data_IF_099068836242
#
_entry.id   IF_099068836242
#
_cell.length_a   1.000
_cell.length_b   1.000
_cell.length_c   1.000
_cell.angle_alpha   90.00
_cell.angle_beta   90.00
_cell.angle_gamma   90.00
#
_symmetry.space_group_name_H-M   'P 1'
#
loop_
_entity.id
_entity.type
_entity.pdbx_description
1 polymer ?
#
# COMPACT_ATOMS: atom_id res chain seq x y z
N UNK A 1 -45.00 12.33 -41.65
CA UNK A 1 -45.43 11.22 -42.61
C UNK A 1 -43.55 11.01 -42.69
N UNK A 2 -42.70 12.34 -43.11
CA UNK A 2 -41.43 12.73 -42.96
C UNK A 2 -40.22 11.63 -42.60
N UNK A 3 -40.56 11.54 -40.86
CA UNK A 3 -39.84 11.21 -40.10
C UNK A 3 -39.31 9.95 -40.17
N UNK A 4 -40.46 8.70 -40.24
CA UNK A 4 -39.88 7.30 -40.72
C UNK A 4 -38.74 6.90 -41.55
N UNK A 5 -39.12 7.33 -42.70
CA UNK A 5 -38.24 7.12 -44.09
C UNK A 5 -36.81 7.83 -43.63
N UNK A 6 -36.65 9.22 -43.16
CA UNK A 6 -35.56 9.69 -42.88
C UNK A 6 -35.13 9.05 -41.61
N UNK A 7 -35.47 8.32 -40.70
CA UNK A 7 -34.85 7.25 -39.30
C UNK A 7 -34.78 6.26 -40.51
N UNK A 8 -35.23 5.46 -41.35
CA UNK A 8 -34.83 4.37 -42.31
C UNK A 8 -33.63 4.63 -43.00
N UNK A 9 -33.43 5.11 -43.30
CA UNK A 9 -32.04 6.06 -44.65
C UNK A 9 -31.35 5.56 -43.56
N UNK A 10 -31.01 6.55 -42.48
CA UNK A 10 -30.34 6.58 -41.41
C UNK A 10 -29.53 5.09 -40.74
N UNK A 11 -30.66 4.63 -40.32
CA UNK A 11 -30.40 3.28 -40.27
C UNK A 11 -29.75 2.42 -41.09
N UNK A 12 -30.33 2.35 -42.42
CA UNK A 12 -29.74 1.84 -43.74
C UNK A 12 -28.16 2.22 -43.73
N UNK A 13 -28.02 3.74 -43.87
CA UNK A 13 -26.46 4.00 -43.44
C UNK A 13 -25.53 3.86 -42.73
N UNK A 14 -26.14 3.60 -41.02
CA UNK A 14 -25.09 2.54 -40.35
C UNK A 14 -24.98 1.48 -40.98
N UNK A 15 -26.05 0.75 -41.25
CA UNK A 15 -25.62 -0.94 -41.71
C UNK A 15 -24.57 -1.12 -42.39
N UNK A 16 -24.55 0.06 -43.59
CA UNK A 16 -23.03 0.23 -44.38
C UNK A 16 -21.84 0.86 -43.82
N UNK A 17 -21.91 0.93 -42.61
CA UNK A 17 -20.75 1.49 -41.71
C UNK A 17 -20.44 2.82 -41.74
N UNK A 18 -21.05 3.60 -42.45
CA UNK A 18 -20.98 5.42 -42.01
C UNK A 18 -21.21 6.29 -40.81
N UNK A 19 -20.06 6.61 -40.86
CA UNK A 19 -20.16 7.91 -39.53
C UNK A 19 -21.38 8.17 -39.18
N UNK A 20 -21.32 9.43 -38.16
CA UNK A 20 -22.57 10.48 -38.29
C UNK A 20 -22.68 11.58 -38.98
N UNK A 21 -21.18 11.37 -39.21
CA UNK A 21 -20.90 12.88 -40.02
C UNK A 21 -21.25 12.88 -41.50
N UNK A 22 -20.55 11.53 -42.03
CA UNK A 22 -20.81 11.38 -43.73
C UNK A 22 -22.34 11.13 -43.86
N UNK A 23 -23.38 10.74 -42.97
CA UNK A 23 -24.53 10.69 -43.09
C UNK A 23 -25.40 11.91 -42.97
N UNK A 24 -24.97 12.88 -42.12
CA UNK A 24 -25.41 13.71 -42.03
C UNK A 24 -24.97 15.24 -43.40
N UNK A 25 -24.02 15.39 -44.02
CA UNK A 25 -22.99 15.47 -45.01
C UNK A 25 -24.33 15.15 -46.05
N UNK A 26 -24.52 13.90 -46.35
CA UNK A 26 -25.14 13.84 -47.53
C UNK A 26 -26.64 13.94 -47.37
N UNK A 27 -27.53 14.23 -45.66
CA UNK A 27 -28.49 14.50 -46.10
C UNK A 27 -29.26 15.99 -45.78
N UNK A 28 -27.73 17.03 -45.56
CA UNK A 28 -27.63 18.19 -45.69
C UNK A 28 -28.06 18.62 -47.34
N UNK A 29 -26.70 18.05 -47.78
CA UNK A 29 -26.88 18.13 -49.77
C UNK A 29 -28.22 17.47 -50.29
N UNK A 30 -28.59 16.82 -49.55
CA UNK A 30 -30.20 16.59 -50.12
C UNK A 30 -31.03 17.10 -49.57
N UNK A 31 -31.57 18.13 -48.94
CA UNK A 31 -31.99 19.53 -48.77
C UNK A 31 -32.56 19.30 -47.46
N UNK A 32 -31.88 17.93 -46.53
CA UNK A 32 -33.16 18.09 -44.79
C UNK A 32 -32.37 18.87 -43.90
N UNK A 33 -32.98 19.66 -43.20
CA UNK A 33 -32.51 20.33 -41.40
C UNK A 33 -32.08 19.35 -40.89
N UNK A 34 -30.68 20.17 -40.55
CA UNK A 34 -29.79 19.42 -39.71
C UNK A 34 -29.98 18.66 -38.24
N UNK A 35 -31.29 19.69 -38.25
CA UNK A 35 -31.97 19.46 -36.43
C UNK A 35 -32.93 18.26 -36.78
N UNK A 36 -33.43 17.78 -38.03
CA UNK A 36 -34.15 16.68 -38.03
C UNK A 36 -33.51 15.73 -37.87
N UNK A 37 -32.26 15.08 -38.36
CA UNK A 37 -31.32 14.61 -39.07
C UNK A 37 -30.25 14.24 -37.18
N UNK A 38 -29.72 15.27 -37.03
CA UNK A 38 -29.68 14.95 -34.89
C UNK A 38 -30.84 14.27 -34.20
N UNK A 39 -32.34 15.07 -34.01
CA UNK A 39 -33.51 14.32 -33.74
C UNK A 39 -33.36 12.44 -34.32
N UNK A 40 -32.74 11.77 -35.21
CA UNK A 40 -32.90 10.83 -35.99
C UNK A 40 -31.77 9.90 -35.04
N UNK A 41 -30.82 10.79 -35.80
CA UNK A 41 -28.98 10.34 -34.93
C UNK A 41 -29.94 9.76 -33.16
N UNK A 42 -30.03 10.89 -32.33
CA UNK A 42 -30.34 10.35 -31.29
C UNK A 42 -31.47 9.59 -30.63
N UNK A 43 -32.33 9.07 -31.69
CA UNK A 43 -33.11 7.58 -31.32
C UNK A 43 -32.23 6.78 -31.38
N UNK A 44 -31.54 6.44 -32.37
CA UNK A 44 -30.74 5.25 -32.91
C UNK A 44 -30.05 5.34 -32.01
N UNK A 45 -29.15 6.25 -31.31
CA UNK A 45 -28.30 5.69 -30.57
C UNK A 45 -28.69 5.76 -28.84
N UNK A 46 -29.97 6.31 -28.71
CA UNK A 46 -30.26 5.78 -27.74
C UNK A 46 -30.56 4.50 -27.07
N UNK A 47 -30.73 3.25 -28.16
CA UNK A 47 -31.27 1.88 -27.77
C UNK A 47 -29.29 1.50 -27.80
N UNK A 48 -28.25 1.82 -27.97
CA UNK A 48 -26.99 1.26 -27.45
C UNK A 48 -26.54 1.39 -26.21
N UNK A 49 -26.64 2.43 -25.51
CA UNK A 49 -26.50 2.95 -24.65
C UNK A 49 -26.76 2.24 -23.63
N UNK A 50 -28.00 1.93 -23.53
CA UNK A 50 -28.86 0.53 -22.47
C UNK A 50 -27.73 -0.43 -22.69
N UNK A 51 -27.32 -1.51 -23.74
CA UNK A 51 -26.66 -2.51 -24.13
C UNK A 51 -25.30 -2.58 -23.65
N UNK A 52 -24.70 -1.54 -23.06
CA UNK A 52 -23.28 -1.28 -22.67
C UNK A 52 -23.51 -1.11 -21.23
N UNK A 53 -24.16 -0.21 -20.88
CA UNK A 53 -24.55 0.05 -19.41
C UNK A 53 -25.01 -1.33 -18.57
N UNK A 54 -25.53 -2.29 -19.11
CA UNK A 54 -25.99 -3.49 -18.72
C UNK A 54 -24.75 -4.40 -18.82
N UNK A 55 -24.14 -4.81 -19.99
CA UNK A 55 -22.54 -5.71 -19.96
C UNK A 55 -21.76 -5.02 -18.86
N UNK A 56 -21.12 -3.87 -18.92
CA UNK A 56 -20.32 -2.93 -17.73
C UNK A 56 -20.60 -3.65 -16.64
N UNK A 57 -21.70 -3.15 -16.01
CA UNK A 57 -22.58 -3.75 -14.99
C UNK A 57 -22.51 -4.92 -14.46
N UNK A 58 -22.31 -5.86 -15.36
CA UNK A 58 -22.35 -7.72 -15.64
C UNK A 58 -20.68 -8.12 -15.33
N UNK A 59 -19.60 -6.92 -15.85
CA UNK A 59 -18.35 -7.37 -16.18
C UNK A 59 -17.98 -6.99 -14.38
N UNK A 60 -18.54 -5.93 -14.04
CA UNK A 60 -18.48 -5.52 -12.91
C UNK A 60 -18.26 -6.07 -11.49
N UNK A 61 -19.98 -6.72 -11.48
CA UNK A 61 -20.20 -7.88 -10.71
C UNK A 61 -19.35 -8.99 -10.60
N UNK A 62 -18.99 -9.14 -11.93
CA UNK A 62 -18.26 -10.74 -12.16
C UNK A 62 -16.41 -10.50 -11.52
N UNK A 63 -15.70 -9.22 -11.76
CA UNK A 63 -15.02 -8.97 -11.34
C UNK A 63 -14.72 -8.42 -9.91
N UNK A 64 -15.65 -8.00 -9.26
CA UNK A 64 -16.31 -8.08 -7.88
C UNK A 64 -16.37 -9.14 -7.15
N UNK A 65 -16.98 -10.27 -7.86
CA UNK A 65 -17.20 -11.17 -7.57
C UNK A 65 -15.97 -12.60 -7.28
N UNK A 66 -15.08 -12.25 -8.23
CA UNK A 66 -13.60 -12.91 -8.49
C UNK A 66 -12.77 -12.33 -7.25
N UNK A 67 -12.85 -11.10 -7.38
CA UNK A 67 -11.83 -9.91 -5.87
C UNK A 67 -12.28 -11.03 -4.87
N UNK A 68 -13.74 -10.91 -4.38
CA UNK A 68 -14.07 -11.25 -3.34
C UNK A 68 -14.12 -13.12 -2.88
N UNK A 69 -13.78 -13.75 -4.42
CA UNK A 69 -13.37 -15.25 -4.31
C UNK A 69 -12.13 -15.64 -4.17
N UNK A 70 -11.05 -14.55 -4.42
CA UNK A 70 -9.36 -14.41 -4.14
C UNK A 70 -9.04 -14.00 -3.00
N UNK A 71 -10.19 -13.22 -2.62
CA UNK A 71 -9.85 -12.64 -1.16
C UNK A 71 -10.66 -13.87 0.07
N UNK A 72 -11.02 -14.93 -0.26
CA UNK A 72 -11.70 -15.97 0.80
C UNK A 72 -10.51 -16.97 0.21
N UNK A 73 -9.93 -17.38 -0.69
CA UNK A 73 -8.84 -18.66 -0.55
C UNK A 73 -7.89 -18.17 -0.90
N UNK A 74 -7.18 -17.40 -1.04
CA UNK A 74 -5.63 -16.34 -0.65
C UNK A 74 -5.69 -16.11 1.08
N UNK A 75 -6.99 -15.70 1.87
CA UNK A 75 -6.95 -14.53 2.61
C UNK A 75 -6.29 -13.60 2.38
N UNK A 76 -7.38 -12.66 2.70
CA UNK A 76 -6.80 -10.81 2.94
C UNK A 76 -5.38 -10.53 3.08
N UNK A 77 -5.10 -9.79 2.33
CA UNK A 77 -3.50 -8.67 2.78
C UNK A 77 -3.45 -8.97 3.80
N UNK A 78 -3.87 -8.62 4.92
CA UNK A 78 -3.82 -8.07 6.26
C UNK A 78 -2.99 -9.40 6.99
N UNK A 79 -2.82 -10.63 6.30
CA UNK A 79 -2.39 -11.65 6.96
C UNK A 79 -0.69 -11.46 6.46
N UNK A 80 -0.34 -10.51 6.17
CA UNK A 80 0.83 -9.68 6.53
C UNK A 80 1.37 -9.59 7.74
N UNK A 81 2.06 -10.73 8.44
CA UNK A 81 2.48 -10.48 9.83
C UNK A 81 1.67 -9.61 11.19
N UNK A 82 0.52 -9.71 11.50
CA UNK A 82 0.93 -9.55 13.15
C UNK A 82 0.74 -10.73 13.89
N UNK A 83 2.15 -11.34 14.05
CA UNK A 83 2.16 -11.90 14.99
C UNK A 83 2.18 -11.47 16.53
N UNK A 84 0.81 -11.89 17.19
CA UNK A 84 1.17 -11.24 18.54
C UNK A 84 2.07 -12.80 18.98
N UNK A 85 3.73 -11.40 19.14
CA UNK A 85 4.37 -12.11 19.91
C UNK A 85 3.96 -12.71 21.17
N UNK A 86 3.30 -13.73 21.94
CA UNK A 86 3.21 -13.22 22.94
C UNK A 86 4.26 -14.56 23.89
N UNK A 87 5.54 -13.25 24.36
CA UNK A 87 6.78 -13.96 25.41
C UNK A 87 6.33 -14.03 26.50
N UNK A 88 6.76 -15.35 27.05
CA UNK A 88 6.52 -15.32 28.68
C UNK A 88 7.44 -14.60 29.22
N UNK A 89 6.93 -14.51 30.74
CA UNK A 89 7.86 -13.52 31.30
C UNK A 89 9.03 -14.39 31.91
N UNK A 90 9.62 -15.35 31.54
CA UNK A 90 10.85 -16.74 31.85
C UNK A 90 11.74 -15.71 30.82
N UNK A 91 11.25 -16.07 29.30
CA UNK A 91 11.86 -15.39 28.17
C UNK A 91 12.56 -14.10 28.08
N UNK A 92 11.90 -13.54 28.39
CA UNK A 92 12.19 -12.15 28.84
C UNK A 92 12.97 -11.68 30.04
N UNK A 93 12.83 -11.84 31.50
CA UNK A 93 13.93 -12.06 32.38
C UNK A 93 15.51 -12.88 31.67
N UNK A 94 15.22 -13.86 30.96
CA UNK A 94 16.75 -14.95 30.58
C UNK A 94 17.48 -14.01 29.15
N UNK A 95 16.57 -13.16 28.47
CA UNK A 95 17.19 -12.23 27.86
C UNK A 95 17.88 -11.04 28.40
N UNK A 96 17.25 -10.56 29.24
CA UNK A 96 17.60 -9.48 30.01
C UNK A 96 19.20 -9.88 30.56
N UNK A 97 19.21 -11.03 31.82
CA UNK A 97 19.90 -11.57 31.85
C UNK A 97 21.15 -11.88 31.34
N UNK A 98 21.41 -12.33 30.17
CA UNK A 98 22.05 -12.69 29.04
C UNK A 98 22.51 -11.55 28.24
N UNK A 99 22.12 -10.54 27.77
CA UNK A 99 22.26 -9.42 27.44
C UNK A 99 23.48 -8.05 28.45
N UNK A 100 22.58 -8.32 29.34
CA UNK A 100 23.36 -7.75 30.31
C UNK A 100 24.70 -8.08 31.17
N UNK A 101 24.81 -9.16 31.10
CA UNK A 101 26.17 -9.81 31.61
C UNK A 101 26.77 -10.57 30.24
N UNK A 102 26.44 -10.08 29.21
CA UNK A 102 27.26 -9.97 27.63
C UNK A 102 27.61 -11.35 27.78
N UNK A 103 26.68 -12.54 27.79
CA UNK A 103 27.13 -13.83 27.96
C UNK A 103 26.25 -14.34 26.66
N UNK A 104 26.85 -15.22 26.05
CA UNK A 104 26.38 -15.39 24.28
C UNK A 104 25.47 -16.97 24.87
N UNK A 105 26.40 -18.01 25.71
CA UNK A 105 25.73 -18.61 26.29
C UNK A 105 24.32 -18.63 26.68
N UNK A 106 24.41 -17.81 27.18
CA UNK A 106 22.90 -17.93 27.92
C UNK A 106 21.61 -17.34 27.23
N UNK A 107 22.44 -17.23 26.05
CA UNK A 107 20.78 -16.83 25.01
C UNK A 107 20.13 -17.84 25.34
N UNK A 108 20.33 -19.38 24.89
CA UNK A 108 19.94 -20.44 24.53
C UNK A 108 18.56 -20.35 25.53
N UNK A 109 18.61 -19.72 26.56
CA UNK A 109 17.47 -19.73 27.77
C UNK A 109 16.36 -18.66 27.70
N UNK A 110 16.54 -17.77 26.87
CA UNK A 110 15.89 -16.67 26.25
C UNK A 110 14.55 -17.74 25.37
N UNK A 111 14.70 -18.79 24.90
CA UNK A 111 13.38 -19.48 23.78
C UNK A 111 13.41 -19.01 22.90
N UNK A 112 11.96 -18.07 22.67
CA UNK A 112 12.12 -17.75 21.33
C UNK A 112 13.07 -16.06 21.06
N UNK A 113 13.58 -15.65 21.96
CA UNK A 113 13.89 -14.16 21.89
C UNK A 113 15.51 -15.01 21.84
N UNK A 114 15.84 -16.02 21.39
CA UNK A 114 17.59 -16.27 21.64
C UNK A 114 17.94 -15.61 19.96
N UNK A 115 17.66 -15.53 18.97
CA UNK A 115 17.81 -14.64 18.01
C UNK A 115 17.93 -13.77 18.24
N UNK A 116 17.01 -12.86 18.81
CA UNK A 116 17.45 -11.56 19.34
C UNK A 116 18.22 -11.34 20.28
N UNK A 117 18.77 -12.31 20.97
CA UNK A 117 19.92 -11.93 21.92
C UNK A 117 21.24 -11.91 21.33
N UNK A 118 21.29 -13.30 20.47
CA UNK A 118 22.43 -13.49 19.68
C UNK A 118 22.90 -12.43 18.41
N UNK A 119 21.79 -11.99 18.10
CA UNK A 119 21.73 -10.22 17.37
C UNK A 119 22.36 -9.44 17.69
N UNK A 120 22.01 -8.73 18.82
CA UNK A 120 22.47 -7.78 19.73
C UNK A 120 23.99 -8.79 19.98
N UNK A 121 24.30 -9.43 20.98
CA UNK A 121 25.12 -10.09 21.46
C UNK A 121 26.61 -9.72 20.49
N UNK A 122 26.10 -10.18 19.49
CA UNK A 122 27.13 -10.62 18.03
C UNK A 122 27.25 -9.09 16.78
N UNK A 123 26.08 -8.02 16.96
CA UNK A 123 25.92 -7.14 16.26
C UNK A 123 25.75 -7.55 15.01
N UNK A 124 24.70 -8.63 14.86
CA UNK A 124 24.51 -9.11 13.87
C UNK A 124 22.87 -8.84 13.50
N UNK A 125 22.78 -7.67 12.28
CA UNK A 125 21.61 -7.33 12.35
C UNK A 125 20.53 -8.54 11.28
N UNK A 126 21.16 -9.27 10.28
CA UNK A 126 20.32 -10.44 10.07
C UNK A 126 19.87 -11.71 10.85
N UNK A 127 20.73 -11.49 12.01
CA UNK A 127 19.71 -12.16 12.72
C UNK A 127 18.49 -11.83 13.60
N UNK A 128 18.66 -10.41 13.68
CA UNK A 128 17.64 -9.23 13.90
C UNK A 128 16.17 -9.43 13.32
N UNK A 129 16.54 -9.45 12.15
CA UNK A 129 15.96 -8.94 10.92
C UNK A 129 14.75 -10.52 10.74
N UNK A 130 15.30 -11.58 10.98
CA UNK A 130 14.02 -12.53 11.68
C UNK A 130 12.66 -12.49 11.84
N UNK A 131 12.45 -11.50 12.96
CA UNK A 131 11.38 -11.30 14.12
C UNK A 131 10.78 -10.06 12.75
N UNK A 132 11.33 -9.80 11.87
CA UNK A 132 10.33 -8.40 11.01
C UNK A 132 9.53 -7.31 12.15
N UNK A 133 9.07 -6.35 11.93
CA UNK A 133 8.53 -5.48 12.46
C UNK A 133 9.00 -4.42 13.59
N UNK A 134 8.19 -4.36 14.26
CA UNK A 134 9.04 -4.03 15.75
C UNK A 134 10.01 -4.68 16.69
N UNK A 135 10.37 -5.77 16.24
CA UNK A 135 10.97 -6.60 17.04
C UNK A 135 12.24 -6.71 16.74
N UNK A 136 12.08 -7.28 15.58
CA UNK A 136 13.23 -6.60 14.40
C UNK A 136 14.00 -5.46 14.82
N UNK A 137 13.48 -4.77 14.45
CA UNK A 137 13.61 -3.15 14.75
C UNK A 137 14.02 -3.12 15.88
N UNK A 138 13.22 -3.13 17.17
CA UNK A 138 14.04 -2.98 18.07
C UNK A 138 15.38 -3.59 18.88
N UNK A 139 15.65 -4.45 17.75
CA UNK A 139 16.85 -5.65 17.97
C UNK A 139 18.01 -4.51 17.13
N UNK A 140 17.76 -4.27 16.23
CA UNK A 140 18.59 -3.50 15.89
C UNK A 140 19.24 -1.89 15.97
N UNK A 141 18.14 -1.58 16.59
CA UNK A 141 18.53 -0.07 17.41
C UNK A 141 19.14 -0.31 18.70
N UNK A 142 18.91 -1.42 19.40
CA UNK A 142 20.12 -1.67 20.53
C UNK A 142 21.30 -2.00 19.85
N UNK A 143 21.77 -2.70 18.66
CA UNK A 143 23.01 -2.67 17.96
C UNK A 143 23.35 -1.24 17.59
N UNK A 144 22.68 -0.47 17.30
CA UNK A 144 22.77 1.17 17.09
C UNK A 144 23.44 2.06 17.56
N UNK A 145 22.39 1.72 19.10
CA UNK A 145 22.55 2.80 20.41
C UNK A 145 23.93 1.87 21.02
N UNK A 146 24.26 0.80 21.38
CA UNK A 146 25.68 0.31 22.00
C UNK A 146 27.02 0.72 20.66
N UNK A 147 26.72 0.63 19.23
CA UNK A 147 27.92 1.44 18.64
C UNK A 147 27.90 2.75 18.46
N UNK A 148 26.82 3.70 18.73
CA UNK A 148 26.32 4.67 18.62
C UNK A 148 26.63 4.98 16.63
N UNK A 149 26.21 3.83 15.99
CA UNK A 149 26.15 4.01 14.82
C UNK A 149 24.64 4.67 14.60
N UNK A 150 24.36 5.59 13.49
CA UNK A 150 22.90 6.12 13.40
C UNK A 150 22.93 5.75 12.31
N UNK A 151 23.54 4.81 11.15
CA UNK A 151 23.32 4.62 9.85
C UNK A 151 22.49 3.18 10.06
N UNK A 152 22.50 2.52 11.64
CA UNK A 152 21.51 1.30 11.38
C UNK A 152 20.32 2.01 11.70
N UNK A 153 19.59 2.66 12.27
CA UNK A 153 18.38 3.63 12.39
C UNK A 153 17.98 4.13 11.05
N UNK A 154 18.70 4.46 9.99
CA UNK A 154 18.30 4.77 8.96
C UNK A 154 17.47 3.22 8.16
N UNK A 155 17.39 2.24 8.46
CA UNK A 155 17.14 1.14 7.72
C UNK A 155 15.72 0.29 8.64
N UNK A 156 15.55 0.85 9.64
CA UNK A 156 14.40 0.57 10.29
C UNK A 156 12.71 0.77 9.62
N UNK A 157 11.73 0.24 9.70
CA UNK A 157 10.75 0.46 9.08
C UNK A 157 9.97 1.26 9.98
N UNK A 158 9.37 0.78 11.33
CA UNK A 158 8.86 1.46 12.91
C UNK A 158 9.47 2.21 13.46
N UNK A 159 10.56 1.44 13.93
CA UNK A 159 11.28 2.57 15.38
C UNK A 159 12.43 3.24 14.70
N UNK A 160 12.31 3.98 13.25
CA UNK A 160 13.52 5.19 12.38
C UNK A 160 13.32 6.25 13.49
N UNK A 161 12.29 6.78 13.91
CA UNK A 161 12.35 7.94 14.78
C UNK A 161 12.86 7.98 15.69
N UNK A 162 12.27 6.86 16.88
CA UNK A 162 12.53 6.49 18.22
C UNK A 162 14.22 6.55 17.77
N UNK A 163 14.62 5.48 17.29
CA UNK A 163 16.37 5.19 17.20
C UNK A 163 17.11 6.08 16.80
N UNK A 164 17.06 6.86 16.05
CA UNK A 164 17.51 8.61 15.81
C UNK A 164 17.31 9.47 16.99
N UNK A 165 16.38 9.32 17.59
CA UNK A 165 16.24 10.65 18.83
C UNK A 165 16.72 9.29 20.31
N UNK A 166 17.32 8.47 20.51
CA UNK A 166 18.00 7.54 21.57
C UNK A 166 19.11 8.03 21.19
N UNK A 167 19.68 7.59 20.02
CA UNK A 167 21.04 8.29 19.46
C UNK A 167 21.41 9.57 19.89
N UNK A 168 20.41 10.09 19.52
CA UNK A 168 20.61 12.30 19.59
C UNK A 168 20.86 12.29 21.06
N UNK A 169 20.32 11.43 22.21
CA UNK A 169 20.26 11.84 24.32
C UNK A 169 21.45 11.26 24.12
N UNK A 170 21.44 9.45 23.50
CA UNK A 170 22.75 9.19 24.42
C UNK A 170 24.19 9.79 24.01
N UNK A 171 24.04 10.25 23.07
CA UNK A 171 25.66 10.82 22.48
C UNK A 171 25.61 12.47 22.04
N UNK A 172 24.75 12.81 22.81
CA UNK A 172 24.62 14.64 22.28
C UNK A 172 24.51 15.16 21.29
N UNK A 173 24.43 14.51 20.32
CA UNK A 173 24.41 14.89 18.63
C UNK A 173 22.83 15.39 18.78
N UNK A 174 22.30 16.82 18.47
CA UNK A 174 21.67 17.66 18.58
C UNK A 174 20.75 17.47 16.13
N UNK A 175 22.40 17.49 15.97
CA UNK A 175 21.51 17.02 14.57
C UNK A 175 20.86 15.70 14.11
N UNK A 176 20.83 14.81 15.18
CA UNK A 176 20.29 13.79 14.78
C UNK A 176 18.72 13.26 15.04
N UNK A 177 18.76 14.49 15.89
CA UNK A 177 16.85 14.77 15.93
C UNK A 177 16.10 15.05 15.22
N UNK A 178 16.93 15.66 13.72
CA UNK A 178 16.64 16.30 12.31
C UNK A 178 15.82 14.83 11.77
N UNK A 179 16.23 13.91 11.98
CA UNK A 179 15.99 12.62 11.64
C UNK A 179 15.11 11.69 12.53
N UNK A 180 14.54 11.92 13.60
CA UNK A 180 14.37 11.51 14.52
C UNK A 180 12.27 11.61 14.27
N UNK A 181 11.93 12.26 13.18
CA UNK A 181 10.29 12.19 12.48
C UNK A 181 9.50 12.82 13.64
N UNK A 182 8.27 11.89 14.38
CA UNK A 182 7.51 12.52 14.90
C UNK A 182 8.55 13.10 16.33
N UNK A 183 9.11 12.35 16.61
CA UNK A 183 10.31 12.14 18.00
C UNK A 183 11.05 13.76 18.03
N UNK A 184 11.52 14.74 17.08
CA UNK A 184 12.22 15.63 16.54
C UNK A 184 11.92 16.57 17.61
N UNK A 185 10.65 17.33 17.96
CA UNK A 185 11.02 18.22 18.75
C UNK A 185 11.53 18.05 20.67
N UNK A 186 10.99 16.60 20.45
CA UNK A 186 11.01 16.41 22.53
C UNK A 186 12.39 16.00 22.50
N UNK A 187 13.49 15.30 21.00
CA UNK A 187 14.77 15.15 20.96
C UNK A 187 15.33 16.65 21.49
N UNK A 188 14.97 17.68 20.44
CA UNK A 188 15.66 18.87 20.50
C UNK A 188 15.04 19.71 21.73
N UNK A 189 14.61 19.51 22.49
CA UNK A 189 14.14 19.98 23.84
C UNK A 189 15.02 19.03 24.77
N UNK A 190 14.98 18.51 24.90
CA UNK A 190 15.59 17.64 25.52
C UNK A 190 17.35 17.75 25.66
N UNK A 191 17.40 17.70 24.64
CA UNK A 191 19.46 18.19 24.59
C UNK A 191 19.42 19.78 24.77
N UNK A 192 18.75 20.60 24.57
CA UNK A 192 18.69 21.85 24.59
C UNK A 192 18.79 22.68 26.21
N UNK A 193 18.91 21.72 27.08
CA UNK A 193 19.18 22.30 28.44
C UNK A 193 20.18 21.80 29.55
#
# INVERSE_FOLDING_TARGET
MMKDELLDYVKAEKRKGFDDYSIVSKLVAAGYLEEEILEALKHINRGKFVSYALVAAAIIAVVGLLSLLVYRFIGGPEKALNIDYEFSNSEINSLGNALDRQDLAACENAGQLSNYCEGVLEQNTEKCKRYGGDLGDACIMRIANKNKDPTLCGNLQVLKGLCFAQLAMETGDIRLCDAAEEYKNDCKTALSK
#
